data_IF_500531945165
#
_entry.id   IF_500531945165
#
_cell.length_a   1.000
_cell.length_b   1.000
_cell.length_c   1.000
_cell.angle_alpha   90.00
_cell.angle_beta   90.00
_cell.angle_gamma   90.00
#
_symmetry.space_group_name_H-M   'P 1'
#
loop_
_entity.id
_entity.type
_entity.pdbx_description
1 polymer ?
#
# COMPACT_ATOMS: atom_id res chain seq x y z
N UNK A 1 8.71 9.86 15.47
CA UNK A 1 7.89 9.22 14.25
C UNK A 1 7.05 9.53 13.34
N UNK A 2 6.64 10.40 13.41
CA UNK A 2 6.24 11.58 11.81
C UNK A 2 7.39 11.84 11.33
N UNK A 3 8.46 11.72 10.94
CA UNK A 3 9.65 11.64 10.08
C UNK A 3 9.99 10.56 9.29
N UNK A 4 9.68 9.47 10.55
CA UNK A 4 9.92 8.32 9.94
C UNK A 4 8.98 8.08 8.87
N UNK A 5 8.03 7.93 9.01
CA UNK A 5 6.41 7.59 8.24
C UNK A 5 7.04 8.24 7.21
N UNK A 6 7.09 9.95 7.05
CA UNK A 6 7.20 10.78 6.07
C UNK A 6 8.21 9.96 4.78
N UNK A 7 9.24 9.48 5.61
CA UNK A 7 10.38 9.21 5.01
C UNK A 7 9.99 7.71 4.26
N UNK A 8 9.40 6.80 5.13
CA UNK A 8 8.54 5.84 4.14
C UNK A 8 8.01 5.82 3.20
N UNK A 9 6.53 6.66 3.37
CA UNK A 9 6.08 7.22 2.05
C UNK A 9 6.45 7.56 0.83
N UNK A 10 7.36 8.68 1.36
CA UNK A 10 8.33 9.28 -0.12
C UNK A 10 8.67 8.19 -0.72
N UNK A 11 9.90 7.11 -0.15
CA UNK A 11 10.90 6.33 -0.50
C UNK A 11 9.53 5.14 -1.06
N UNK A 12 8.25 4.67 -0.46
CA UNK A 12 7.45 4.35 -1.38
C UNK A 12 6.96 4.70 -2.71
N UNK A 13 6.75 6.11 -2.77
CA UNK A 13 6.19 6.69 -4.30
C UNK A 13 7.59 6.95 -4.90
N UNK A 14 8.68 6.77 -4.34
CA UNK A 14 10.18 7.29 -5.56
C UNK A 14 10.34 6.00 -6.05
N UNK A 15 10.12 4.70 -5.31
CA UNK A 15 10.43 3.71 -5.55
C UNK A 15 9.84 2.83 -6.70
N UNK A 16 10.41 2.61 -7.58
CA UNK A 16 9.83 2.05 -9.31
C UNK A 16 9.30 0.78 -9.25
N UNK A 17 7.92 0.09 -9.50
CA UNK A 17 7.12 -0.89 -9.09
C UNK A 17 7.48 -1.24 -10.44
N UNK A 18 8.59 -1.86 -11.37
CA UNK A 18 8.33 -2.56 -12.66
C UNK A 18 7.89 -3.91 -12.69
N UNK A 19 7.74 -4.62 -12.39
CA UNK A 19 7.53 -5.76 -11.88
C UNK A 19 6.00 -6.53 -11.24
N UNK A 20 5.19 -6.70 -11.40
CA UNK A 20 4.14 -7.85 -11.22
C UNK A 20 3.63 -8.41 -11.70
N UNK A 21 3.77 -9.53 -12.07
CA UNK A 21 2.96 -10.55 -12.97
C UNK A 21 1.62 -10.27 -12.76
N UNK A 22 1.33 -10.27 -14.57
CA UNK A 22 -0.13 -10.04 -14.41
C UNK A 22 -0.97 -11.14 -13.87
N UNK A 23 -2.03 -10.98 -13.04
CA UNK A 23 -3.19 -11.91 -12.55
C UNK A 23 -4.21 -12.00 -13.23
N UNK A 24 -4.77 -12.84 -14.09
CA UNK A 24 -6.35 -13.25 -14.44
C UNK A 24 -7.26 -13.05 -13.54
N UNK A 25 -7.21 -12.08 -12.76
CA UNK A 25 -8.08 -11.85 -11.67
C UNK A 25 -8.70 -10.36 -11.90
N UNK A 26 -10.22 -10.75 -12.11
CA UNK A 26 -10.85 -9.17 -11.78
C UNK A 26 -12.02 -9.12 -10.19
N UNK A 27 -11.46 -8.20 -10.04
CA UNK A 27 -12.11 -7.68 -8.12
C UNK A 27 -13.01 -6.57 -8.71
N UNK A 28 -13.76 -6.32 -8.44
CA UNK A 28 -15.01 -5.57 -7.75
C UNK A 28 -14.77 -4.64 -6.99
N UNK A 29 -14.47 -3.69 -6.82
CA UNK A 29 -14.03 -3.00 -5.42
C UNK A 29 -15.40 -2.03 -5.54
N UNK A 30 -15.88 -1.78 -3.72
CA UNK A 30 -16.71 -0.67 -3.59
C UNK A 30 -15.65 0.53 -3.63
N UNK A 31 -16.54 1.92 -3.27
CA UNK A 31 -16.04 2.61 -2.81
C UNK A 31 -15.94 2.95 -1.72
N UNK A 32 -16.14 2.03 -0.55
CA UNK A 32 -15.62 1.80 0.75
C UNK A 32 -14.39 1.38 0.80
N UNK A 33 -14.37 0.54 2.28
CA UNK A 33 -13.25 -0.43 2.78
C UNK A 33 -13.20 -1.74 1.87
N UNK A 34 -12.41 -2.22 1.26
CA UNK A 34 -12.44 -3.33 0.89
C UNK A 34 -10.82 -4.41 1.24
N UNK A 35 -11.99 -5.50 1.84
CA UNK A 35 -10.53 -6.13 2.67
C UNK A 35 -10.12 -7.58 1.62
N UNK A 36 -9.20 -8.06 1.52
CA UNK A 36 -8.01 -8.94 1.00
C UNK A 36 -7.66 -9.69 1.88
N UNK A 37 -8.93 -11.29 1.95
CA UNK A 37 -8.24 -12.18 2.94
C UNK A 37 -7.70 -13.74 2.50
N UNK A 38 -6.78 -14.23 3.11
CA UNK A 38 -6.67 -15.64 2.50
C UNK A 38 -5.29 -16.70 3.51
N UNK A 39 -5.15 -17.21 2.95
CA UNK A 39 -4.11 -18.19 3.74
C UNK A 39 -2.72 -17.53 3.65
N UNK A 40 -1.72 -17.86 4.55
CA UNK A 40 -0.48 -17.15 4.61
C UNK A 40 0.51 -17.78 3.19
N UNK A 41 1.25 -16.87 3.21
CA UNK A 41 1.83 -16.92 1.45
C UNK A 41 1.15 -17.07 0.47
N UNK A 42 -0.58 -16.37 -0.02
CA UNK A 42 -1.28 -16.69 -1.00
C UNK A 42 -1.12 -15.41 -1.78
N UNK A 43 -0.07 -14.91 -1.77
CA UNK A 43 0.33 -13.53 -2.37
C UNK A 43 -0.81 -12.45 -2.24
N UNK A 44 -1.27 -12.23 -1.29
CA UNK A 44 -2.09 -11.18 -0.94
C UNK A 44 -1.38 -9.67 -0.85
N UNK A 45 -0.10 -9.45 -0.67
CA UNK A 45 0.70 -8.56 -0.85
C UNK A 45 1.56 -7.94 -2.00
N UNK A 46 1.12 -9.12 -2.89
CA UNK A 46 1.59 -8.99 -4.45
C UNK A 46 0.23 -9.17 -5.07
N UNK A 47 -0.95 -8.94 -4.66
CA UNK A 47 -2.11 -8.66 -5.17
C UNK A 47 -2.90 -7.00 -4.85
N UNK A 48 -1.97 -6.88 -3.99
CA UNK A 48 -2.31 -5.02 -3.38
C UNK A 48 -1.20 -4.42 -4.59
N UNK A 49 -0.21 -4.68 -5.15
CA UNK A 49 0.64 -4.18 -5.95
C UNK A 49 0.29 -4.30 -7.03
N UNK A 50 -0.30 -5.49 -7.86
CA UNK A 50 -1.21 -5.60 -9.02
C UNK A 50 -2.15 -4.11 -9.34
N UNK A 51 -3.01 -4.27 -7.77
CA UNK A 51 -3.98 -3.13 -7.89
C UNK A 51 -3.41 -1.59 -8.30
N UNK A 52 -2.61 -1.57 -7.20
CA UNK A 52 -1.84 -0.12 -7.09
C UNK A 52 -1.32 0.35 -8.51
N UNK A 53 -0.76 -1.04 -9.17
CA UNK A 53 0.00 -0.70 -10.56
C UNK A 53 -1.54 -1.00 -11.83
N UNK A 54 -2.51 -1.13 -11.79
CA UNK A 54 -3.65 -0.80 -12.33
C UNK A 54 -4.04 0.65 -12.01
N UNK A 55 -4.37 1.10 -10.83
CA UNK A 55 -4.42 2.50 -10.63
C UNK A 55 -3.52 3.57 -11.76
N UNK A 56 -2.34 2.94 -11.17
CA UNK A 56 -1.20 3.68 -11.89
C UNK A 56 -2.02 4.13 -13.72
N UNK A 57 -1.97 2.61 -14.08
CA UNK A 57 -2.18 2.78 -15.40
C UNK A 57 -3.20 2.93 -15.99
N UNK A 58 -4.45 3.24 -15.19
CA UNK A 58 -5.48 4.10 -15.55
C UNK A 58 -5.39 5.55 -15.49
N UNK A 59 -4.41 5.80 -14.57
CA UNK A 59 -3.55 7.32 -14.66
C UNK A 59 -3.95 8.11 -13.78
N UNK A 60 -4.18 7.32 -12.71
CA UNK A 60 -3.55 8.05 -11.10
C UNK A 60 -2.54 8.26 -11.13
N UNK A 61 -2.44 9.44 -10.53
CA UNK A 61 -0.90 9.63 -10.11
C UNK A 61 -0.54 9.32 -8.72
N UNK A 62 0.90 8.85 -8.92
CA UNK A 62 1.17 8.09 -7.81
C UNK A 62 1.39 8.85 -6.35
N UNK A 63 1.11 10.02 -6.25
CA UNK A 63 0.98 10.91 -5.31
C UNK A 63 -0.10 10.44 -4.94
N UNK A 64 -0.73 10.47 -5.31
CA UNK A 64 -2.19 9.98 -4.67
C UNK A 64 -2.71 8.51 -3.94
N UNK A 65 -1.61 7.74 -3.95
CA UNK A 65 -1.74 6.31 -3.43
C UNK A 65 -0.56 6.47 -2.36
N UNK A 66 -1.50 5.82 -1.30
CA UNK A 66 -1.04 6.04 0.13
C UNK A 66 -0.57 4.03 0.15
N UNK A 67 0.68 3.71 0.22
CA UNK A 67 0.73 2.57 1.03
C UNK A 67 1.27 2.35 2.44
N UNK A 68 1.01 1.58 2.80
CA UNK A 68 2.42 1.14 4.64
C UNK A 68 2.06 0.17 4.74
N UNK A 69 3.43 -0.48 5.03
CA UNK A 69 3.31 -2.06 5.33
C UNK A 69 3.46 -1.83 7.18
N UNK A 70 2.63 -2.15 7.86
CA UNK A 70 2.92 -2.17 9.31
C UNK A 70 3.79 -3.09 9.64
N UNK A 71 4.35 -4.23 8.85
CA UNK A 71 5.27 -5.13 8.98
C UNK A 71 6.61 -4.52 9.00
N UNK A 72 6.82 -3.26 8.24
CA UNK A 72 8.32 -2.74 8.53
C UNK A 72 8.32 -2.00 9.78
N UNK A 73 9.99 -2.75 10.28
CA UNK A 73 10.71 -2.48 11.05
C UNK A 73 10.88 -1.21 11.90
N UNK A 74 10.71 -0.14 11.09
CA UNK A 74 10.89 1.21 11.34
C UNK A 74 9.76 1.65 11.75
N UNK A 75 8.55 1.07 12.02
CA UNK A 75 7.39 1.46 12.28
C UNK A 75 7.22 0.14 13.93
N UNK A 76 7.48 -0.33 14.15
CA UNK A 76 7.67 -1.67 14.65
C UNK A 76 6.77 -1.41 16.47
N UNK A 77 7.13 0.07 16.65
CA UNK A 77 6.65 0.49 17.51
C UNK A 77 4.78 1.51 17.73
N UNK A 78 5.01 1.21 16.46
CA UNK A 78 3.37 2.17 15.97
C UNK A 78 2.24 1.84 16.94
N UNK A 79 1.30 2.23 17.18
CA UNK A 79 0.03 2.09 18.22
C UNK A 79 -1.17 2.22 17.49
N UNK A 80 -2.25 1.86 18.11
CA UNK A 80 -3.53 2.76 17.40
C UNK A 80 -3.45 3.76 17.50
N UNK A 81 -3.38 4.56 18.66
CA UNK A 81 -3.30 5.90 18.90
C UNK A 81 -2.66 6.83 18.11
N UNK A 82 -1.40 5.97 17.89
CA UNK A 82 -0.57 6.74 16.52
C UNK A 82 -0.66 7.01 14.67
N UNK A 83 -1.98 6.49 14.62
CA UNK A 83 -2.19 6.11 13.48
C UNK A 83 -2.57 7.37 12.36
N UNK A 84 -3.36 8.35 13.61
CA UNK A 84 -3.22 9.55 13.00
C UNK A 84 -2.17 10.39 12.74
N UNK A 85 -1.20 10.05 13.26
CA UNK A 85 0.37 10.44 12.32
C UNK A 85 0.42 10.42 11.05
N UNK A 86 -0.12 9.33 10.46
CA UNK A 86 0.19 8.40 9.06
C UNK A 86 -0.94 9.53 8.19
N UNK A 87 -2.02 10.43 8.53
CA UNK A 87 -2.82 11.41 8.03
C UNK A 87 -1.99 12.57 7.88
N UNK A 88 -1.27 13.17 8.92
CA UNK A 88 -0.91 13.87 9.20
C UNK A 88 0.51 14.52 8.26
N UNK A 89 1.38 12.96 8.38
CA UNK A 89 2.89 13.09 7.25
C UNK A 89 2.80 13.86 5.97
#
# INVERSE_FOLDING_TARGET
>A
MKDKIKRIILEWQEKKHDTVYSRKYSCEFSEEINTVIGLRRSGKTYFIFYQIIQLIKEGVDRSFILYINFDDERISEIKSDHLGIIIDA
#
